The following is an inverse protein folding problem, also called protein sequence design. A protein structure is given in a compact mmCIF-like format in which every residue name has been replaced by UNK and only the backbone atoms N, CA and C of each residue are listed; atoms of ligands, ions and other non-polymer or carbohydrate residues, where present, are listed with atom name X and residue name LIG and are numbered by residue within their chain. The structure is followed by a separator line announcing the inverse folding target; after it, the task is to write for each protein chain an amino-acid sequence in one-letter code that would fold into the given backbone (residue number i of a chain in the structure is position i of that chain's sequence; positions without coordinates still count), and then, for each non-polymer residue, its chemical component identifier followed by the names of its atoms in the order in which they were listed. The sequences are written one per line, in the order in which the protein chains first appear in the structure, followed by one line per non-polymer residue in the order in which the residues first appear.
data_IF_198061407144
#
_entry.id   IF_198061407144
#
_cell.length_a   1.000
_cell.length_b   1.000
_cell.length_c   1.000
_cell.angle_alpha   90.00
_cell.angle_beta   90.00
_cell.angle_gamma   90.00
#
_symmetry.space_group_name_H-M   'P 1'
#
loop_
_entity.id
_entity.type
_entity.pdbx_description
1 polymer ?
#
# COMPACT_ATOMS: atom_id res chain seq x y z
N UNK A 1 51.07 43.01 4.78
CA UNK A 1 50.34 42.22 5.21
C UNK A 1 49.01 42.14 5.63
N UNK A 2 48.33 41.72 5.16
CA UNK A 2 47.24 41.11 4.96
C UNK A 2 45.58 40.51 4.61
N UNK A 3 46.10 39.61 3.74
CA UNK A 3 44.57 39.23 3.25
C UNK A 3 43.81 38.50 3.72
N UNK A 4 42.92 39.79 3.87
CA UNK A 4 41.85 38.85 5.07
C UNK A 4 40.48 38.22 3.99
N UNK A 5 40.56 36.85 3.91
CA UNK A 5 39.83 36.13 2.96
C UNK A 5 38.39 35.64 3.76
N UNK A 6 37.65 36.32 3.62
CA UNK A 6 36.04 35.61 4.19
C UNK A 6 35.62 34.46 3.18
N UNK A 7 36.07 33.37 3.68
CA UNK A 7 35.50 32.21 3.48
C UNK A 7 33.78 31.76 3.79
N UNK A 8 32.94 32.52 3.17
CA UNK A 8 31.55 32.30 3.65
C UNK A 8 31.13 30.37 3.49
N UNK A 9 30.29 29.78 4.41
CA UNK A 9 30.27 28.49 4.48
C UNK A 9 29.22 28.50 3.57
N UNK A 10 29.30 27.63 2.15
CA UNK A 10 28.32 27.47 1.39
C UNK A 10 27.62 26.07 2.30
N UNK A 11 26.31 26.58 2.98
CA UNK A 11 25.92 25.67 3.41
C UNK A 11 24.63 25.52 2.10
N UNK A 12 25.01 24.28 1.56
CA UNK A 12 24.13 23.51 0.27
C UNK A 12 22.83 23.20 1.16
N UNK A 13 22.15 24.32 0.84
CA UNK A 13 20.94 24.17 1.43
C UNK A 13 20.21 23.00 0.34
N UNK A 14 20.04 21.54 1.23
CA UNK A 14 19.22 20.95 0.91
C UNK A 14 17.85 20.50 -0.09
N UNK A 15 17.95 21.10 -1.02
CA UNK A 15 16.64 21.55 -1.84
C UNK A 15 15.78 20.31 -1.07
N UNK A 16 14.38 20.71 -0.57
CA UNK A 16 13.64 19.48 -0.16
C UNK A 16 12.71 19.37 -1.24
N UNK A 17 12.91 18.08 -1.82
CA UNK A 17 12.41 17.96 -2.81
C UNK A 17 10.72 18.28 -3.09
N UNK A 18 10.20 19.27 -4.04
CA UNK A 18 9.38 19.89 -4.13
C UNK A 18 7.72 19.25 -3.44
N UNK A 19 7.97 18.38 -3.83
CA UNK A 19 6.84 17.39 -3.39
C UNK A 19 7.14 15.93 -2.41
N UNK A 20 6.61 15.15 -1.16
CA UNK A 20 6.47 14.09 -0.86
C UNK A 20 6.23 13.13 -1.75
N UNK A 21 6.81 12.02 -1.88
CA UNK A 21 6.22 10.49 -2.36
C UNK A 21 4.98 10.26 -2.14
N UNK A 22 4.39 10.61 -0.91
CA UNK A 22 2.72 10.88 -0.68
C UNK A 22 2.13 11.35 -1.61
N UNK A 23 2.55 12.87 -1.70
CA UNK A 23 1.98 13.82 -2.74
C UNK A 23 1.98 13.29 -4.05
N UNK A 24 3.11 12.43 -4.27
CA UNK A 24 2.94 12.06 -5.73
C UNK A 24 2.26 11.08 -5.81
N UNK A 25 2.23 10.08 -5.02
CA UNK A 25 0.91 9.19 -4.96
C UNK A 25 -0.31 9.31 -4.96
N UNK A 26 -1.05 10.08 -4.26
CA UNK A 26 -2.22 11.01 -4.15
C UNK A 26 -2.13 11.95 -5.57
N UNK A 27 -1.50 12.31 -6.45
CA UNK A 27 -2.01 12.57 -7.64
C UNK A 27 -1.93 11.69 -8.54
N UNK A 28 -1.01 10.45 -8.44
CA UNK A 28 -1.29 8.91 -9.33
C UNK A 28 -2.95 8.43 -8.88
N UNK A 29 -3.92 8.60 -7.73
CA UNK A 29 -4.86 8.20 -7.39
C UNK A 29 -6.11 9.41 -7.68
N UNK A 30 -5.78 10.60 -7.98
CA UNK A 30 -6.48 11.78 -8.66
C UNK A 30 -6.72 11.53 -10.04
N UNK A 31 -5.31 10.78 -10.81
CA UNK A 31 -5.56 10.87 -12.06
C UNK A 31 -6.02 9.45 -12.84
N UNK A 32 -5.76 8.79 -11.55
CA UNK A 32 -6.57 7.05 -12.14
C UNK A 32 -8.04 7.65 -12.03
N UNK A 33 -8.33 8.28 -10.67
CA UNK A 33 -10.06 8.30 -10.55
C UNK A 33 -10.49 9.05 -11.50
N UNK A 34 -9.87 10.24 -12.18
CA UNK A 34 -10.50 11.15 -13.28
C UNK A 34 -10.37 9.95 -14.62
N UNK A 35 -9.33 9.27 -14.58
CA UNK A 35 -9.40 8.08 -16.24
C UNK A 35 -10.60 7.16 -15.86
N UNK A 36 -10.99 6.89 -14.82
CA UNK A 36 -12.40 6.08 -14.55
C UNK A 36 -13.57 6.83 -15.12
N UNK A 37 -13.14 8.40 -14.29
CA UNK A 37 -14.19 8.87 -14.56
C UNK A 37 -15.04 9.56 -16.15
N UNK A 38 -13.60 9.42 -17.20
CA UNK A 38 -13.66 9.63 -18.42
C UNK A 38 -13.50 7.83 -19.42
N UNK A 39 -14.04 7.08 -18.47
CA UNK A 39 -14.31 5.71 -19.33
C UNK A 39 -12.85 5.46 -20.05
N UNK A 40 -11.41 5.46 -19.58
CA UNK A 40 -10.26 5.08 -19.70
C UNK A 40 -9.66 4.18 -18.97
N UNK A 41 -9.88 2.76 -19.14
CA UNK A 41 -9.77 2.10 -17.76
C UNK A 41 -8.38 1.27 -18.27
N UNK A 42 -7.43 1.62 -19.38
CA UNK A 42 -6.37 1.40 -19.64
C UNK A 42 -5.14 2.05 -19.03
N UNK A 43 -5.45 4.00 -18.67
CA UNK A 43 -4.85 4.67 -18.38
C UNK A 43 -5.38 4.95 -16.84
N UNK A 44 -6.20 4.34 -15.86
CA UNK A 44 -6.65 4.43 -14.53
C UNK A 44 -5.60 2.88 -14.06
N UNK A 45 -5.32 2.01 -14.83
CA UNK A 45 -4.64 0.44 -14.47
C UNK A 45 -3.08 1.17 -14.92
N UNK A 46 -3.16 2.01 -15.57
CA UNK A 46 -1.43 2.48 -15.76
C UNK A 46 -0.91 3.25 -14.65
N UNK A 47 -1.78 4.21 -14.19
CA UNK A 47 -1.54 5.30 -13.31
C UNK A 47 -1.93 4.28 -11.72
N UNK A 48 -2.74 3.48 -11.76
CA UNK A 48 -2.44 2.43 -10.24
C UNK A 48 -1.40 1.78 -10.02
N UNK A 49 -0.74 0.86 -11.45
CA UNK A 49 0.44 0.68 -11.28
C UNK A 49 1.85 1.35 -11.05
N UNK A 50 1.86 2.48 -11.15
CA UNK A 50 2.59 3.53 -10.86
C UNK A 50 2.54 3.82 -9.68
N UNK A 51 0.81 3.76 -8.59
CA UNK A 51 1.12 3.88 -7.75
C UNK A 51 0.93 3.50 -6.76
N UNK A 52 0.80 2.11 -7.15
CA UNK A 52 1.36 1.07 -6.67
C UNK A 52 3.04 0.53 -6.51
N UNK A 53 3.65 1.02 -7.32
CA UNK A 53 5.10 0.96 -7.09
C UNK A 53 5.94 1.87 -6.82
N UNK A 54 5.12 3.20 -6.35
CA UNK A 54 5.46 4.30 -5.16
C UNK A 54 5.67 3.83 -4.04
N UNK A 55 3.88 3.11 -3.53
CA UNK A 55 3.53 3.28 -2.24
C UNK A 55 4.64 1.46 -1.91
N UNK A 56 5.02 0.77 -2.74
CA UNK A 56 5.96 0.03 -2.31
C UNK A 56 7.25 0.01 -2.31
N UNK A 57 8.13 1.25 -2.54
CA UNK A 57 9.18 1.68 -2.21
C UNK A 57 8.95 2.40 -0.67
N UNK A 58 8.00 2.95 -0.68
CA UNK A 58 7.58 3.63 0.44
C UNK A 58 7.40 2.78 1.70
N UNK A 59 6.83 2.01 1.03
CA UNK A 59 6.18 0.90 2.25
C UNK A 59 7.58 -0.31 2.91
N UNK A 60 8.52 -0.20 1.85
CA UNK A 60 9.94 -0.70 2.16
C UNK A 60 10.95 -0.13 3.61
N UNK A 61 10.51 1.22 3.14
CA UNK A 61 11.45 2.25 3.79
C UNK A 61 11.09 3.05 3.87
N UNK A 62 9.98 3.14 5.12
CA UNK A 62 9.12 4.08 5.65
C UNK A 62 9.88 5.47 6.61
N UNK A 63 9.66 6.73 6.47
CA UNK A 63 10.46 7.90 6.97
C UNK A 63 9.25 7.43 8.43
N UNK A 64 10.19 7.95 9.65
CA UNK A 64 9.63 7.72 10.96
C UNK A 64 8.50 8.31 10.89
N UNK A 65 7.04 8.13 11.58
CA UNK A 65 6.08 8.36 11.87
C UNK A 65 5.39 8.48 10.37
N UNK A 66 5.83 7.87 9.73
CA UNK A 66 5.00 7.50 8.04
C UNK A 66 4.58 6.50 7.94
N UNK A 67 4.59 5.48 8.62
CA UNK A 67 4.73 3.97 8.53
C UNK A 67 3.19 3.51 8.08
N UNK A 68 2.02 4.60 8.91
CA UNK A 68 0.54 3.85 8.74
C UNK A 68 0.34 4.69 7.53
N UNK A 69 0.78 6.17 7.15
CA UNK A 69 0.64 6.38 5.27
C UNK A 69 1.06 5.39 4.48
N UNK A 70 2.12 5.19 4.92
CA UNK A 70 2.99 4.05 3.22
C UNK A 70 1.97 2.79 3.32
N UNK A 71 1.73 2.23 4.83
CA UNK A 71 1.07 0.75 4.69
C UNK A 71 -0.50 1.33 3.99
N UNK A 72 -1.05 2.44 4.63
CA UNK A 72 -2.68 2.68 3.62
C UNK A 72 -2.33 2.88 2.31
N UNK A 73 -0.98 3.80 1.74
CA UNK A 73 -0.98 3.76 0.38
C UNK A 73 -0.86 2.79 -0.10
N UNK A 74 -0.17 1.61 0.73
CA UNK A 74 0.24 0.50 -0.41
C UNK A 74 -0.85 -0.31 -0.66
N UNK A 75 -1.95 -0.76 0.83
CA UNK A 75 -2.97 -1.55 0.53
C UNK A 75 -4.25 -0.86 -0.05
N UNK A 76 -4.60 0.07 0.00
CA UNK A 76 -5.05 1.21 -1.00
C UNK A 76 -5.16 1.22 -2.63
N UNK A 77 -3.80 0.89 -3.16
CA UNK A 77 -3.26 0.77 -4.11
C UNK A 77 -3.83 -0.74 -5.29
N UNK A 78 -3.04 -1.67 -4.23
CA UNK A 78 -3.85 -3.36 -4.05
C UNK A 78 -5.53 -3.23 -4.24
N UNK A 79 -5.90 -2.54 -3.49
CA UNK A 79 -7.22 -3.02 -3.69
C UNK A 79 -8.09 -2.25 -4.73
N UNK A 80 -7.60 -0.68 -5.33
CA UNK A 80 -7.48 -0.52 -6.63
C UNK A 80 -7.52 -1.47 -7.99
N UNK A 81 -6.18 -1.84 -7.68
CA UNK A 81 -5.92 -2.66 -8.59
C UNK A 81 -6.80 -4.15 -8.44
N UNK A 82 -7.39 -4.56 -7.44
CA UNK A 82 -8.01 -5.83 -7.17
C UNK A 82 -9.48 -5.32 -8.39
N UNK A 83 -9.96 -4.25 -7.46
CA UNK A 83 -11.13 -3.84 -8.31
C UNK A 83 -11.34 -3.41 -9.75
N UNK A 84 -10.38 -3.14 -10.24
CA UNK A 84 -10.10 -2.80 -11.62
C UNK A 84 -10.21 -4.46 -12.49
N UNK A 85 -9.00 -4.83 -11.54
CA UNK A 85 -9.38 -6.37 -12.60
C UNK A 85 -11.11 -7.03 -12.27
N UNK A 86 -11.76 -6.49 -11.38
CA UNK A 86 -13.05 -7.28 -11.35
C UNK A 86 -13.73 -6.54 -12.06
N UNK A 87 -13.46 -5.25 -12.88
CA UNK A 87 -14.75 -4.57 -13.63
C UNK A 87 -13.67 -4.75 -15.16
N UNK A 88 -12.40 -5.14 -15.28
CA UNK A 88 -12.62 -6.24 -16.29
C UNK A 88 -12.75 -7.45 -16.95
N UNK A 89 -13.57 -7.98 -16.07
CA UNK A 89 -13.93 -9.01 -15.57
C UNK A 89 -12.57 -10.47 -15.74
N UNK A 90 -11.65 -9.95 -14.89
CA UNK A 90 -10.79 -10.74 -14.29
C UNK A 90 -10.79 -11.24 -12.87
N UNK A 91 -11.76 -12.18 -12.46
CA UNK A 91 -11.74 -12.30 -11.07
C UNK A 91 -10.72 -12.90 -10.12
N UNK A 92 -9.39 -13.53 -11.59
CA UNK A 92 -8.67 -14.55 -10.45
C UNK A 92 -7.63 -13.41 -10.57
N UNK A 93 -7.19 -12.65 -11.16
CA UNK A 93 -6.25 -11.74 -11.00
C UNK A 93 -6.29 -10.38 -10.22
N UNK A 94 -7.71 -10.36 -9.57
CA UNK A 94 -8.19 -9.52 -8.60
C UNK A 94 -8.49 -10.21 -7.00
N UNK A 95 -8.52 -11.94 -7.59
CA UNK A 95 -8.35 -12.54 -5.99
C UNK A 95 -6.08 -12.76 -5.74
N UNK A 96 -5.76 -12.78 -6.77
CA UNK A 96 -3.93 -12.89 -6.75
C UNK A 96 -3.65 -11.51 -6.21
N UNK A 97 -4.71 -10.39 -6.70
CA UNK A 97 -3.58 -8.77 -5.71
C UNK A 97 -4.16 -9.49 -4.17
N UNK A 98 -5.60 -9.33 -4.51
CA UNK A 98 -5.79 -9.51 -2.99
C UNK A 98 -5.11 -10.42 -1.43
N UNK A 99 -4.43 -11.76 -2.52
CA UNK A 99 -3.94 -12.40 -1.92
C UNK A 99 -2.67 -12.22 -1.08
N UNK A 100 -2.03 -11.19 -2.27
CA UNK A 100 -0.44 -11.02 -2.24
C UNK A 100 -0.37 -9.64 -1.28
N UNK A 101 -1.61 -8.86 -1.10
CA UNK A 101 -1.85 -7.61 -0.50
C UNK A 101 -1.66 -8.67 1.00
N UNK A 102 -2.61 -9.42 1.43
CA UNK A 102 -3.04 -9.58 2.69
C UNK A 102 -1.61 -10.48 3.06
N UNK A 103 -0.73 -11.44 1.87
CA UNK A 103 -0.06 -12.43 2.87
C UNK A 103 1.27 -11.26 3.11
N UNK A 104 1.66 -10.33 2.53
CA UNK A 104 2.57 -9.05 2.46
C UNK A 104 2.36 -8.94 4.17
N UNK A 105 1.11 -8.26 4.50
CA UNK A 105 0.47 -7.58 5.49
C UNK A 105 0.77 -8.69 6.77
N UNK A 106 0.61 -9.98 6.62
CA UNK A 106 1.02 -10.69 7.45
C UNK A 106 2.65 -10.62 7.80
N UNK A 107 3.38 -10.89 6.69
CA UNK A 107 5.17 -11.45 6.82
C UNK A 107 4.93 -9.74 7.90
N UNK A 108 4.76 -8.53 7.35
CA UNK A 108 5.18 -7.67 7.85
C UNK A 108 4.79 -7.46 9.44
N UNK A 109 3.73 -7.85 10.02
CA UNK A 109 3.42 -8.37 11.24
C UNK A 109 4.31 -9.27 12.04
N UNK A 110 4.57 -10.28 11.36
CA UNK A 110 5.67 -11.44 11.66
C UNK A 110 7.21 -11.46 11.71
N UNK A 111 7.75 -10.24 10.99
CA UNK A 111 8.61 -9.88 11.19
C UNK A 111 9.50 -8.93 12.35
N UNK A 112 10.36 -9.30 12.84
CA UNK A 112 11.23 -8.55 13.84
C UNK A 112 11.81 -7.28 12.90
N UNK A 113 12.68 -7.87 11.76
CA UNK A 113 13.25 -6.40 11.14
C UNK A 113 12.54 -5.36 11.17
N UNK A 114 10.85 -5.47 10.69
CA UNK A 114 10.15 -4.03 10.46
C UNK A 114 10.19 -3.29 11.74
N UNK A 115 9.93 -2.11 11.29
CA UNK A 115 9.69 -1.12 13.04
C UNK A 115 8.34 -1.60 13.17
N UNK A 116 8.48 -1.34 14.30
CA UNK A 116 7.26 -1.23 15.41
C UNK A 116 5.58 -0.72 15.12
N UNK A 117 5.84 0.20 14.38
CA UNK A 117 5.04 1.27 13.42
C UNK A 117 4.54 0.35 12.51
N UNK A 118 5.14 0.45 11.56
CA UNK A 118 5.00 -0.53 10.62
C UNK A 118 4.33 -2.26 10.87
N UNK A 119 4.81 -2.40 11.64
CA UNK A 119 3.92 -3.88 12.17
C UNK A 119 2.10 -3.47 12.88
N UNK A 120 2.04 -2.67 13.26
CA UNK A 120 0.93 -1.48 13.86
C UNK A 120 0.61 -1.67 12.73
N UNK A 121 0.80 -0.62 12.01
CA UNK A 121 0.00 -0.41 10.75
C UNK A 121 -0.58 -1.70 9.88
N UNK A 122 0.41 -2.91 9.92
CA UNK A 122 0.27 -3.94 8.88
C UNK A 122 -0.64 -4.94 9.90
N UNK A 123 -0.92 -4.74 10.86
CA UNK A 123 -2.17 -5.33 11.53
C UNK A 123 -3.42 -4.38 11.77
N UNK A 124 -3.28 -2.79 11.46
CA UNK A 124 -4.30 -2.34 11.04
C UNK A 124 -5.46 -2.96 9.73
N UNK A 125 -4.40 -2.29 8.59
CA UNK A 125 -4.62 -2.55 7.17
C UNK A 125 -4.78 -3.93 6.80
N UNK A 126 -4.14 -5.39 7.50
CA UNK A 126 -4.91 -6.52 7.32
C UNK A 126 -6.31 -6.47 7.64
N UNK A 127 -7.31 -6.16 8.27
CA UNK A 127 -8.24 -6.34 8.70
C UNK A 127 -9.11 -5.96 7.40
N UNK A 128 -8.72 -4.98 6.50
CA UNK A 128 -9.30 -4.73 5.29
C UNK A 128 -8.74 -5.18 4.13
N UNK A 129 -7.89 -5.60 3.82
CA UNK A 129 -7.30 -6.86 3.01
C UNK A 129 -8.70 -8.05 3.06
N UNK A 130 -8.63 -8.60 4.48
CA UNK A 130 -9.18 -9.35 4.98
C UNK A 130 -10.46 -9.58 4.49
N UNK A 131 -11.47 -8.55 4.92
CA UNK A 131 -12.38 -8.21 4.36
C UNK A 131 -12.75 -8.21 3.06
N UNK A 132 -11.74 -7.90 2.14
CA UNK A 132 -12.01 -7.41 0.71
C UNK A 132 -11.69 -9.22 0.05
N UNK A 133 -11.10 -9.76 0.58
CA UNK A 133 -10.91 -11.11 0.17
C UNK A 133 -12.54 -12.32 0.84
N UNK A 134 -12.55 -12.23 1.71
CA UNK A 134 -14.11 -12.56 2.13
C UNK A 134 -15.31 -11.84 1.19
N UNK A 135 -15.16 -10.70 0.97
CA UNK A 135 -16.36 -10.05 -0.33
C UNK A 135 -15.94 -10.70 -1.37
N UNK A 136 -14.94 -11.17 -1.82
CA UNK A 136 -14.45 -11.24 -3.17
C UNK A 136 -14.79 -13.44 -3.04
N UNK A 137 -14.70 -14.00 -2.19
CA UNK A 137 -15.18 -15.26 -1.98
C UNK A 137 -16.51 -15.12 -2.11
N UNK A 138 -17.06 -14.60 -1.39
CA UNK A 138 -18.69 -14.20 -1.57
C UNK A 138 -19.33 -14.31 -2.53
N UNK A 139 -18.89 -13.43 -3.30
CA UNK A 139 -19.17 -12.76 -4.61
C UNK A 139 -18.84 -13.93 -5.91
N UNK A 140 -17.82 -14.56 -5.87
CA UNK A 140 -17.22 -15.32 -7.22
C UNK A 140 -17.45 -16.71 -7.00
N UNK A 141 -17.36 -17.41 -5.80
CA UNK A 141 -17.17 -18.47 -5.23
C UNK A 141 -15.73 -18.88 -5.41
N UNK A 142 -15.95 -19.61 -4.32
CA UNK A 142 -14.63 -20.66 -4.10
C UNK A 142 -14.52 -21.81 -4.95
N UNK A 143 -13.65 -22.23 -5.42
CA UNK A 143 -12.49 -23.59 -5.49
C UNK A 143 -11.63 -23.67 -5.07
N UNK A 144 -11.42 -24.14 -3.83
CA UNK A 144 -10.37 -23.67 -3.15
C UNK A 144 -9.13 -23.57 -3.06
N UNK A 145 -8.74 -22.56 -3.88
CA UNK A 145 -7.15 -22.15 -4.21
C UNK A 145 -6.90 -22.61 -2.48
N UNK A 146 -5.93 -23.48 -2.02
CA UNK A 146 -5.47 -23.59 -0.49
C UNK A 146 -4.88 -22.42 -0.13
N UNK A 147 -4.12 -21.98 -0.58
CA UNK A 147 -3.79 -20.26 -0.29
C UNK A 147 -5.05 -19.22 0.16
N UNK A 148 -5.92 -19.41 -0.21
CA UNK A 148 -7.15 -18.61 0.39
C UNK A 148 -7.70 -18.55 1.51
N UNK A 149 -8.08 -19.70 1.85
CA UNK A 149 -8.28 -20.94 2.57
C UNK A 149 -7.36 -20.37 3.87
N UNK A 150 -6.06 -21.27 3.73
CA UNK A 150 -4.95 -20.66 4.57
C UNK A 150 -4.67 -19.11 4.60
N UNK A 151 -4.90 -18.42 4.34
CA UNK A 151 -4.50 -16.45 3.93
C UNK A 151 -6.35 -16.83 5.15
N UNK A 152 -7.04 -17.14 5.63
CA UNK A 152 -8.71 -17.16 5.91
C UNK A 152 -8.28 -17.49 7.37
N UNK A 153 -7.71 -18.55 7.33
CA UNK A 153 -6.84 -19.90 8.63
C UNK A 153 -5.80 -18.68 9.12
N UNK A 154 -4.98 -18.25 9.08
CA UNK A 154 -4.14 -17.64 9.33
C UNK A 154 -4.59 -16.63 10.39
N UNK A 155 -4.34 -17.29 11.60
CA UNK A 155 -4.94 -17.03 13.23
C UNK A 155 -4.03 -15.88 13.54
N UNK A 156 -4.44 -14.29 12.85
CA UNK A 156 -4.23 -13.37 13.28
C UNK A 156 -4.01 -13.35 15.01
N UNK A 157 -3.06 -13.25 15.63
CA UNK A 157 -3.36 -12.60 17.46
C UNK A 157 -4.03 -11.45 17.39
N UNK A 158 -5.06 -11.25 16.97
CA UNK A 158 -5.85 -9.83 17.40
C UNK A 158 -5.92 -9.49 18.55
N UNK A 159 -5.05 -8.11 19.04
CA UNK A 159 -5.40 -8.32 20.84
C UNK A 159 -6.71 -8.06 21.06
N UNK A 160 -7.45 -8.64 21.19
CA UNK A 160 -8.65 -9.03 21.98
C UNK A 160 -9.34 -7.29 22.62
N UNK A 161 -10.27 -6.93 21.34
CA UNK A 161 -10.76 -6.14 22.37
C UNK A 161 -11.62 -5.96 23.11
N UNK A 162 -11.25 -6.41 24.61
CA UNK A 162 -12.16 -6.57 25.10
C UNK A 162 -13.47 -5.35 25.39
N UNK A 163 -13.97 -5.27 25.30
CA UNK A 163 -15.40 -4.49 25.79
C UNK A 163 -15.55 -4.64 27.06
N UNK A 164 -15.26 -3.06 27.49
CA UNK A 164 -15.89 -2.42 28.99
C UNK A 164 -16.75 -3.06 29.72
#
# INVERSE_FOLDING_TARGET
MNLSASVSPLFHRAEVPAHSPLDDWERLMRRAASAMHLQQPRMALAYQRQALALATEMALEPRVGREDDCAAAWVVSHLNLAELAQEAGDPAESRRLLCAAHATLLRWMGDPACAPALRQAALRHARETLAALLRHAAAYGAPPDAEVTRLLQADVPWPSMRPN
#
